data_IF_883835337171
#
_entry.id   IF_883835337171
#
_cell.length_a   1.000
_cell.length_b   1.000
_cell.length_c   1.000
_cell.angle_alpha   90.00
_cell.angle_beta   90.00
_cell.angle_gamma   90.00
#
_symmetry.space_group_name_H-M   'P 1'
#
loop_
_entity.id
_entity.type
_entity.pdbx_description
1 polymer ?
#
# COMPACT_ATOMS: atom_id res chain seq x y z
N UNK A 1 -17.16 2.61 15.46
CA UNK A 1 -17.73 3.60 14.61
C UNK A 1 -16.62 4.85 14.21
N UNK A 2 -16.65 5.62 15.49
CA UNK A 2 -16.25 6.73 15.73
C UNK A 2 -14.28 6.07 15.92
N UNK A 3 -14.72 5.66 16.56
CA UNK A 3 -12.87 4.83 16.71
C UNK A 3 -12.46 4.57 15.75
N UNK A 4 -12.84 3.78 14.80
CA UNK A 4 -12.31 3.19 13.35
C UNK A 4 -11.94 4.18 12.52
N UNK A 5 -12.69 5.61 12.24
CA UNK A 5 -12.83 6.86 11.53
C UNK A 5 -11.69 7.54 12.30
N UNK A 6 -11.67 7.47 13.81
CA UNK A 6 -10.15 8.43 14.16
C UNK A 6 -8.64 7.71 13.96
N UNK A 7 -9.20 6.28 13.63
CA UNK A 7 -7.91 5.96 13.52
C UNK A 7 -7.69 5.80 11.81
N UNK A 8 -8.50 5.68 10.81
CA UNK A 8 -8.37 6.15 9.50
C UNK A 8 -7.62 7.86 9.45
N UNK A 9 -8.03 8.62 10.17
CA UNK A 9 -7.68 9.77 9.94
C UNK A 9 -5.65 10.17 10.51
N UNK A 10 -5.60 9.28 11.23
CA UNK A 10 -4.64 9.24 12.39
C UNK A 10 -3.72 8.50 11.13
N UNK A 11 -4.03 7.36 10.55
CA UNK A 11 -3.09 6.90 9.29
C UNK A 11 -2.61 7.84 8.36
N UNK A 12 -3.77 8.63 7.72
CA UNK A 12 -3.71 9.36 6.72
C UNK A 12 -2.30 10.47 6.91
N UNK A 13 -2.47 10.61 8.56
CA UNK A 13 -1.67 11.51 8.72
C UNK A 13 -0.02 11.22 8.97
N UNK A 14 0.06 10.05 9.61
CA UNK A 14 1.28 9.30 9.64
C UNK A 14 1.98 9.09 7.77
N UNK A 15 0.91 8.64 7.01
CA UNK A 15 1.35 8.57 5.56
C UNK A 15 2.04 9.54 5.11
N UNK A 16 1.32 10.66 5.43
CA UNK A 16 1.93 11.88 4.67
C UNK A 16 3.26 12.19 5.60
N UNK A 17 3.22 11.84 7.01
CA UNK A 17 4.56 12.48 7.48
C UNK A 17 5.58 11.28 7.60
N UNK A 18 5.80 10.07 7.03
CA UNK A 18 6.60 9.43 7.42
C UNK A 18 6.82 8.86 5.79
N UNK A 19 6.08 8.91 4.94
CA UNK A 19 6.36 7.88 3.40
C UNK A 19 7.72 8.36 2.92
N UNK A 20 8.58 8.04 3.72
CA UNK A 20 10.48 8.14 2.96
C UNK A 20 10.38 7.05 1.75
N UNK A 21 10.04 6.03 1.95
CA UNK A 21 10.17 4.66 1.23
C UNK A 21 9.07 4.50 1.07
N UNK A 22 9.40 3.95 -0.58
CA UNK A 22 7.91 2.88 -0.74
C UNK A 22 7.57 1.99 -0.67
N UNK A 23 8.50 1.04 0.07
CA UNK A 23 8.25 0.15 0.92
C UNK A 23 7.10 0.79 1.93
N UNK A 24 7.46 1.64 2.87
CA UNK A 24 6.71 1.97 4.43
C UNK A 24 5.30 2.59 3.68
N UNK A 25 5.59 3.23 2.49
CA UNK A 25 3.90 3.83 1.60
C UNK A 25 3.25 2.42 1.13
N UNK A 26 3.78 1.28 0.75
CA UNK A 26 2.88 0.24 0.42
C UNK A 26 2.49 -0.19 1.53
N UNK A 27 3.30 -0.12 3.10
CA UNK A 27 2.79 -1.22 4.35
C UNK A 27 1.32 -0.38 5.13
N UNK A 28 1.52 1.11 4.88
CA UNK A 28 0.56 1.85 5.75
C UNK A 28 -0.59 1.71 4.14
N UNK A 29 -0.64 1.80 3.34
CA UNK A 29 -1.89 1.20 2.40
C UNK A 29 -2.43 -0.22 2.78
N UNK A 30 -1.76 -0.94 2.94
CA UNK A 30 -2.25 -2.13 3.47
C UNK A 30 -2.70 -2.06 4.53
N UNK A 31 -2.22 -1.30 6.14
CA UNK A 31 -2.58 -1.00 7.37
C UNK A 31 -4.22 0.26 7.00
N UNK A 32 -4.29 0.68 6.07
CA UNK A 32 -5.76 1.60 5.82
C UNK A 32 -6.79 0.38 4.88
N UNK A 33 -6.03 -0.32 4.51
CA UNK A 33 -7.22 -1.31 4.10
C UNK A 33 -8.30 -2.25 4.92
N UNK A 34 -6.71 -2.68 6.09
CA UNK A 34 -7.18 -3.65 7.26
C UNK A 34 -8.41 -2.81 7.95
N UNK A 35 -8.02 -1.49 8.34
CA UNK A 35 -8.95 -0.31 9.03
C UNK A 35 -10.40 -0.33 8.41
N UNK A 36 -10.72 -0.65 7.18
CA UNK A 36 -11.81 -0.58 6.30
C UNK A 36 -12.43 -1.73 6.19
N UNK A 37 -11.76 -3.00 6.51
CA UNK A 37 -12.36 -4.30 6.21
C UNK A 37 -12.52 -4.39 7.98
N UNK A 38 -12.23 -3.75 8.96
CA UNK A 38 -12.47 -3.98 10.43
C UNK A 38 -14.08 -3.45 10.59
N UNK A 39 -13.63 -2.12 9.62
CA UNK A 39 -15.11 -1.25 9.88
C UNK A 39 -16.48 -1.87 9.14
N UNK A 40 -16.04 -2.84 8.39
CA UNK A 40 -17.10 -3.94 7.49
C UNK A 40 -17.27 -4.57 8.46
N UNK A 41 -16.76 -5.37 9.61
CA UNK A 41 -17.20 -6.29 9.84
C UNK A 41 -17.60 -6.15 11.33
N UNK A 42 -17.45 -4.93 12.10
CA UNK A 42 -17.71 -4.29 13.32
C UNK A 42 -19.43 -3.69 12.46
N UNK A 43 -20.20 -3.56 11.74
CA UNK A 43 -20.96 -2.74 11.00
C UNK A 43 -22.11 -3.97 10.68
N UNK A 44 -21.39 -4.98 10.73
CA UNK A 44 -21.98 -6.42 10.13
C UNK A 44 -23.06 -6.61 9.19
N UNK A 45 -23.37 -5.51 8.32
CA UNK A 45 -24.36 -5.35 6.92
C UNK A 45 -23.99 -5.18 6.07
N UNK A 46 -22.73 -5.67 5.73
CA UNK A 46 -22.07 -5.95 4.59
C UNK A 46 -22.68 -7.31 4.14
N UNK A 47 -23.29 -7.51 2.51
CA UNK A 47 -23.55 -8.86 1.92
C UNK A 47 -22.03 -9.46 1.97
N UNK A 48 -22.30 -10.81 2.25
CA UNK A 48 -20.67 -11.52 2.32
C UNK A 48 -20.04 -12.04 1.25
N UNK A 49 -20.80 -11.95 -0.14
CA UNK A 49 -20.38 -11.88 -1.32
C UNK A 49 -19.59 -10.87 -1.36
N UNK A 50 -19.97 -9.09 -1.17
CA UNK A 50 -19.15 -8.68 -1.80
C UNK A 50 -18.33 -8.37 -0.63
N UNK A 51 -18.10 -8.93 0.93
CA UNK A 51 -16.68 -9.03 1.40
C UNK A 51 -15.62 -9.59 0.83
N UNK A 52 -16.33 -11.06 0.07
CA UNK A 52 -15.55 -12.04 -0.21
C UNK A 52 -14.44 -10.90 -1.46
N UNK A 53 -15.52 -10.22 -2.41
CA UNK A 53 -14.85 -10.21 -3.46
C UNK A 53 -14.29 -8.69 -3.06
N UNK A 54 -14.54 -7.80 -1.98
CA UNK A 54 -13.46 -6.93 -1.25
C UNK A 54 -12.07 -7.55 -1.29
N UNK A 55 -11.85 -8.39 -0.67
CA UNK A 55 -10.59 -9.09 0.12
C UNK A 55 -9.72 -9.84 -1.10
N UNK A 56 -10.76 -10.19 -2.61
CA UNK A 56 -9.62 -10.38 -3.54
C UNK A 56 -9.25 -9.60 -4.26
N UNK A 57 -10.01 -8.50 -4.16
CA UNK A 57 -9.73 -7.12 -4.82
C UNK A 57 -8.11 -6.61 -3.77
N UNK A 58 -7.61 -6.74 -2.79
CA UNK A 58 -6.84 -6.24 -1.63
C UNK A 58 -5.84 -6.64 -1.88
N UNK A 59 -6.00 -8.23 -2.00
CA UNK A 59 -4.17 -8.99 -2.02
C UNK A 59 -4.29 -8.78 -3.71
N UNK A 60 -5.29 -8.87 -4.72
CA UNK A 60 -4.26 -8.12 -5.99
C UNK A 60 -3.93 -6.69 -5.92
N UNK A 61 -4.13 -5.55 -5.44
CA UNK A 61 -3.45 -4.43 -4.91
C UNK A 61 -2.28 -4.51 -4.75
N UNK A 62 -2.25 -5.19 -3.57
CA UNK A 62 -0.82 -5.72 -2.69
C UNK A 62 0.16 -6.22 -3.77
N UNK A 63 -0.28 -7.15 -4.86
CA UNK A 63 0.90 -8.11 -5.64
C UNK A 63 1.08 -6.92 -6.97
N UNK A 64 0.14 -6.28 -7.02
CA UNK A 64 0.10 -4.93 -8.05
C UNK A 64 1.44 -4.06 -7.58
N UNK A 65 1.34 -4.03 -6.32
CA UNK A 65 2.34 -2.44 -5.35
C UNK A 65 3.32 -3.52 -5.45
N UNK A 66 3.71 -4.71 -4.90
CA UNK A 66 5.03 -5.19 -4.84
C UNK A 66 5.61 -5.16 -6.03
N UNK A 67 4.86 -5.70 -7.13
CA UNK A 67 5.51 -6.12 -8.42
C UNK A 67 6.16 -4.45 -8.92
N UNK A 68 4.97 -3.31 -8.67
CA UNK A 68 6.09 -2.51 -9.15
C UNK A 68 7.05 -1.59 -8.32
N UNK A 69 7.13 -2.01 -7.07
CA UNK A 69 8.35 -1.68 -6.02
C UNK A 69 9.34 -2.29 -6.91
N UNK A 70 9.20 -3.61 -7.21
CA UNK A 70 10.54 -4.36 -7.35
C UNK A 70 11.19 -3.73 -8.78
N UNK A 71 10.23 -3.53 -10.09
CA UNK A 71 10.29 -2.87 -11.45
C UNK A 71 11.02 -1.76 -10.84
N UNK A 72 10.75 -1.16 -10.33
CA UNK A 72 11.03 0.54 -10.02
C UNK A 72 12.79 0.34 -9.21
N UNK A 73 12.87 -0.34 -7.94
CA UNK A 73 14.25 -0.78 -7.77
C UNK A 73 14.98 -1.43 -9.00
N UNK A 74 14.88 -2.07 -9.86
CA UNK A 74 15.58 -2.89 -11.00
C UNK A 74 15.88 -1.45 -11.68
N UNK A 75 14.85 -0.73 -12.07
CA UNK A 75 14.94 0.02 -13.72
C UNK A 75 15.95 1.28 -12.67
N UNK A 76 15.77 1.74 -11.74
CA UNK A 76 16.99 2.88 -10.82
C UNK A 76 18.26 2.31 -10.22
N UNK A 77 18.24 0.99 -9.96
CA UNK A 77 19.49 0.54 -10.11
C UNK A 77 20.44 0.04 -11.23
N UNK A 78 19.94 -0.45 -12.24
CA UNK A 78 20.18 -0.36 -13.63
C UNK A 78 20.52 0.47 -14.62
N UNK A 79 20.26 2.00 -14.62
CA UNK A 79 20.22 3.17 -14.86
C UNK A 79 21.47 3.64 -14.29
N UNK A 80 21.24 3.45 -13.15
CA UNK A 80 22.62 4.36 -12.53
C UNK A 80 24.17 3.46 -12.86
N UNK A 81 24.04 2.07 -12.76
CA UNK A 81 25.55 1.24 -13.56
C UNK A 81 25.30 2.12 -14.68
N UNK A 82 24.19 1.83 -15.72
CA UNK A 82 24.97 2.57 -16.98
C UNK A 82 25.41 3.62 -16.90
N UNK A 83 24.67 5.01 -16.17
CA UNK A 83 25.80 6.35 -15.84
C UNK A 83 26.84 6.02 -15.39
N UNK A 84 27.13 5.02 -14.68
CA UNK A 84 28.53 4.94 -13.87
C UNK A 84 29.72 4.28 -15.63
N UNK A 85 29.03 3.43 -16.27
CA UNK A 85 29.84 3.12 -17.47
C UNK A 85 30.03 3.66 -18.06
N UNK A 86 29.17 4.76 -18.54
CA UNK A 86 29.04 6.27 -19.69
C UNK A 86 30.18 7.18 -19.16
N UNK A 87 30.12 7.43 -18.31
CA UNK A 87 31.09 8.41 -17.43
C UNK A 87 32.92 7.97 -17.61
N UNK A 88 32.72 6.65 -17.36
CA UNK A 88 34.09 5.72 -16.94
C UNK A 88 34.83 5.65 -18.77
N UNK A 89 33.85 6.21 -19.63
CA UNK A 89 34.20 5.90 -21.18
C UNK A 89 34.54 7.04 -21.46
#
# INVERSE_FOLDING_TARGET
>A
MYMTITAFIILIMIIIAKSESMLNYLIFIEYMVLVIILMIIINQSSNDWVFMIYLIYTVSEAIIGLTLLVKMNQSYGHQNINLINLCSN
#
